data_IF_800128378658
#
_entry.id   IF_800128378658
#
_cell.length_a   1.000
_cell.length_b   1.000
_cell.length_c   1.000
_cell.angle_alpha   90.00
_cell.angle_beta   90.00
_cell.angle_gamma   90.00
#
_symmetry.space_group_name_H-M   'P 1'
#
loop_
_entity.id
_entity.type
_entity.pdbx_description
1 polymer ?
#
# COMPACT_ATOMS: atom_id res chain seq x y z
N UNK A 1 -3.69 13.17 7.05
CA UNK A 1 -2.09 13.14 7.61
C UNK A 1 -2.34 12.89 8.89
N UNK A 2 -2.63 13.84 10.10
CA UNK A 2 -2.66 13.47 11.64
C UNK A 2 -2.91 11.84 11.87
N UNK A 3 -3.75 11.09 11.80
CA UNK A 3 -3.63 9.49 11.83
C UNK A 3 -3.20 8.89 11.45
N UNK A 4 -2.52 8.71 10.39
CA UNK A 4 -1.40 8.54 9.70
C UNK A 4 -0.12 8.49 10.37
N UNK A 5 0.15 9.83 10.82
CA UNK A 5 1.08 10.60 11.89
C UNK A 5 1.18 9.56 13.20
N UNK A 6 0.01 9.98 13.73
CA UNK A 6 0.03 8.97 14.73
C UNK A 6 -0.07 7.44 14.62
N UNK A 7 -0.59 7.02 14.14
CA UNK A 7 -0.59 5.55 13.80
C UNK A 7 0.54 4.72 13.27
N UNK A 8 1.54 5.75 12.48
CA UNK A 8 2.98 5.20 12.30
C UNK A 8 4.18 5.64 12.67
N UNK A 9 4.01 6.40 13.91
CA UNK A 9 4.62 6.73 14.97
C UNK A 9 5.80 6.04 15.67
N UNK A 10 7.56 6.12 15.40
CA UNK A 10 8.09 5.36 15.35
C UNK A 10 8.23 4.16 14.81
N UNK A 11 7.37 3.91 13.98
CA UNK A 11 7.85 2.58 13.22
C UNK A 11 8.35 3.22 11.76
N UNK A 12 9.30 1.75 11.61
CA UNK A 12 10.63 2.13 10.14
C UNK A 12 10.16 0.81 9.16
N UNK A 13 10.19 1.11 8.09
CA UNK A 13 10.68 0.09 7.07
C UNK A 13 11.46 -0.44 6.73
N UNK A 14 11.93 -1.46 5.77
CA UNK A 14 12.51 -2.18 5.83
C UNK A 14 14.30 -1.60 5.94
N UNK A 15 14.38 -0.73 5.39
CA UNK A 15 15.79 0.25 4.73
C UNK A 15 15.69 0.74 6.11
N UNK A 16 15.59 1.37 7.08
CA UNK A 16 15.30 1.77 8.34
C UNK A 16 14.76 2.95 8.32
N UNK A 17 13.91 3.73 7.15
CA UNK A 17 13.64 5.30 7.11
C UNK A 17 12.42 4.97 7.95
N UNK A 18 11.50 6.16 8.25
CA UNK A 18 10.48 6.17 8.97
C UNK A 18 9.32 5.91 7.90
N UNK A 19 8.65 4.49 8.57
CA UNK A 19 7.63 4.57 7.47
C UNK A 19 5.90 5.15 6.87
N UNK A 20 6.38 6.05 7.67
CA UNK A 20 5.14 7.22 7.13
C UNK A 20 5.11 7.66 6.13
N UNK A 21 6.63 7.32 5.38
CA UNK A 21 7.29 8.29 4.58
C UNK A 21 6.15 7.55 3.09
N UNK A 22 6.03 5.96 2.99
CA UNK A 22 5.33 5.54 1.95
C UNK A 22 3.83 5.62 1.95
N UNK A 23 3.27 6.14 3.17
CA UNK A 23 1.96 6.65 3.12
C UNK A 23 1.85 7.70 2.73
N UNK A 24 2.59 8.64 3.30
CA UNK A 24 2.62 10.34 2.74
C UNK A 24 2.70 10.31 1.10
N UNK A 25 3.82 9.05 0.11
CA UNK A 25 3.74 9.74 -0.76
C UNK A 25 2.84 9.02 -1.88
N UNK A 26 2.08 7.70 -1.28
CA UNK A 26 0.66 7.25 -2.05
C UNK A 26 0.10 8.41 -1.83
N UNK A 27 -0.33 8.85 -1.02
CA UNK A 27 -1.60 9.50 -0.70
C UNK A 27 -1.29 10.94 -1.37
N UNK A 28 0.14 11.46 -1.90
CA UNK A 28 0.39 13.05 -2.69
C UNK A 28 0.32 12.27 -4.31
N UNK A 29 0.05 11.00 -4.52
CA UNK A 29 -0.37 10.56 -5.96
C UNK A 29 -1.84 10.26 -6.06
N UNK A 30 -2.39 10.80 -5.22
CA UNK A 30 -4.05 10.58 -5.43
C UNK A 30 -4.42 11.71 -6.43
N UNK A 31 -5.54 11.82 -7.18
CA UNK A 31 -6.09 12.56 -8.01
C UNK A 31 -7.41 13.07 -7.46
N UNK A 32 -7.71 12.45 -6.37
CA UNK A 32 -9.28 12.77 -5.65
C UNK A 32 -8.79 13.27 -4.60
N UNK A 33 -9.61 14.07 -3.49
CA UNK A 33 -9.68 14.10 -2.02
C UNK A 33 -9.84 12.44 -1.22
N UNK A 34 -10.48 12.02 -2.11
CA UNK A 34 -10.59 10.43 -1.25
C UNK A 34 -9.44 9.47 -1.55
N UNK A 35 -9.18 9.89 -2.80
CA UNK A 35 -7.91 8.88 -2.85
C UNK A 35 -6.38 9.28 -2.14
N UNK A 36 -6.15 10.52 -1.80
CA UNK A 36 -5.36 11.41 -1.23
C UNK A 36 -5.35 10.65 0.51
N UNK A 37 -6.93 10.58 0.87
CA UNK A 37 -7.11 10.57 2.38
C UNK A 37 -6.61 9.07 2.52
N UNK A 38 -7.75 8.44 1.45
CA UNK A 38 -6.95 6.91 1.39
C UNK A 38 -5.84 6.10 1.13
N UNK A 39 -5.07 7.39 0.35
CA UNK A 39 -3.77 6.59 0.40
C UNK A 39 -2.69 7.26 1.43
N UNK A 40 -3.58 8.05 2.58
CA UNK A 40 -2.14 8.06 3.51
C UNK A 40 -2.81 6.90 4.76
N UNK A 41 -4.21 6.51 4.68
CA UNK A 41 -4.54 5.65 5.82
C UNK A 41 -4.22 4.48 5.67
N UNK A 42 -3.78 4.00 4.07
CA UNK A 42 -4.32 2.73 3.47
C UNK A 42 -3.46 1.68 4.44
N UNK A 43 -2.56 1.93 4.99
CA UNK A 43 -2.11 0.64 6.26
C UNK A 43 -1.84 1.02 7.56
N UNK A 44 -2.69 1.85 7.89
CA UNK A 44 -3.23 2.07 9.39
C UNK A 44 -3.71 1.27 9.79
N UNK A 45 -4.73 0.57 9.63
CA UNK A 45 -5.39 -0.69 10.00
C UNK A 45 -4.49 -1.90 9.70
N UNK A 46 -3.42 -2.41 8.89
CA UNK A 46 -2.67 -3.37 9.03
C UNK A 46 -1.99 -2.94 10.03
N UNK A 47 -0.62 -1.89 9.98
CA UNK A 47 0.02 -2.06 11.11
C UNK A 47 -0.01 -1.18 12.07
N UNK A 48 -1.53 -1.00 12.67
CA UNK A 48 -1.17 -0.56 13.89
C UNK A 48 -2.55 -1.16 14.30
N UNK A 49 -2.81 -0.46 15.94
CA UNK A 49 -3.72 -1.08 16.64
C UNK A 49 -5.81 -0.33 16.64
N UNK A 50 -5.50 0.56 15.05
CA UNK A 50 -6.73 1.26 14.68
C UNK A 50 -7.87 0.42 13.64
N UNK A 51 -8.60 0.57 14.13
CA UNK A 51 -9.96 -0.15 13.41
C UNK A 51 -10.57 0.29 12.11
N UNK A 52 -11.03 0.04 11.82
CA UNK A 52 -12.11 0.78 10.61
C UNK A 52 -12.90 1.39 11.02
N UNK A 53 -13.53 1.02 12.42
CA UNK A 53 -14.54 1.86 13.15
C UNK A 53 -13.96 2.74 13.90
N UNK A 54 -12.77 2.69 14.63
CA UNK A 54 -11.97 3.94 15.06
C UNK A 54 -11.73 5.23 14.05
N UNK A 55 -11.44 4.83 13.43
CA UNK A 55 -11.32 5.87 11.43
C UNK A 55 -12.60 6.52 11.46
N UNK A 56 -13.54 5.59 11.50
CA UNK A 56 -14.72 6.21 11.47
C UNK A 56 -15.57 7.46 12.54
N UNK A 57 -14.98 6.89 13.45
CA UNK A 57 -15.52 7.62 14.87
C UNK A 57 -14.47 9.11 15.17
N UNK A 58 -13.28 8.92 14.05
CA UNK A 58 -12.00 10.29 13.80
C UNK A 58 -13.11 11.62 12.81
N UNK A 59 -14.00 11.15 12.01
CA UNK A 59 -14.42 11.64 10.95
C UNK A 59 -14.00 10.99 9.86
N UNK A 60 -13.73 9.94 9.57
CA UNK A 60 -13.22 9.52 8.03
C UNK A 60 -14.43 9.21 7.75
N UNK A 61 -14.67 9.79 6.11
CA UNK A 61 -15.66 9.78 4.98
C UNK A 61 -16.23 7.86 4.96
N UNK A 62 -17.37 8.10 4.93
CA UNK A 62 -17.72 6.52 4.34
C UNK A 62 -16.78 6.40 3.10
N UNK A 63 -16.97 7.14 2.18
CA UNK A 63 -16.64 6.86 1.08
C UNK A 63 -14.89 6.35 1.06
N UNK A 64 -14.03 6.87 1.89
CA UNK A 64 -12.66 6.30 2.44
C UNK A 64 -12.38 4.67 2.91
N UNK A 65 -13.81 5.58 4.19
CA UNK A 65 -13.95 3.75 4.90
C UNK A 65 -14.10 2.49 3.80
N UNK A 66 -15.46 2.91 2.88
CA UNK A 66 -15.19 1.85 2.32
C UNK A 66 -13.86 1.30 0.89
N UNK A 67 -13.46 2.33 0.66
CA UNK A 67 -12.01 2.09 0.37
C UNK A 67 -10.76 1.51 0.65
N UNK A 68 -10.65 1.88 2.30
CA UNK A 68 -9.78 1.17 2.83
C UNK A 68 -10.20 0.10 3.67
N UNK A 69 -11.56 -0.35 3.49
CA UNK A 69 -11.93 -2.01 3.92
C UNK A 69 -11.61 -2.88 2.63
N UNK A 70 -11.45 -2.37 1.33
CA UNK A 70 -11.01 -3.60 0.20
C UNK A 70 -9.46 -3.43 0.31
N UNK A 71 -8.81 -2.10 0.63
CA UNK A 71 -7.10 -2.27 0.92
C UNK A 71 -6.32 -2.84 2.01
N UNK A 72 -7.59 -3.20 2.80
CA UNK A 72 -6.59 -4.05 4.57
C UNK A 72 -6.50 -5.32 3.89
N UNK A 73 -5.61 -6.23 4.02
CA UNK A 73 -5.08 -7.41 3.47
C UNK A 73 -5.01 -8.05 5.03
N UNK A 74 -6.41 -9.35 5.48
CA UNK A 74 -5.97 -10.13 6.06
C UNK A 74 -5.09 -11.35 5.41
N UNK A 75 -4.12 -11.34 5.84
CA UNK A 75 -2.94 -12.34 5.26
C UNK A 75 -3.17 -13.53 6.09
N UNK A 76 -3.87 -13.68 7.17
CA UNK A 76 -4.55 -15.47 7.62
C UNK A 76 -5.28 -15.75 6.85
N UNK A 77 -6.16 -15.18 6.07
CA UNK A 77 -7.74 -15.90 5.49
C UNK A 77 -7.56 -15.70 4.07
N UNK A 78 -6.57 -14.50 3.27
CA UNK A 78 -6.61 -14.50 2.14
C UNK A 78 -5.36 -14.61 1.09
N UNK A 79 -4.83 -15.12 0.52
CA UNK A 79 -3.68 -14.67 -0.16
C UNK A 79 -3.55 -13.84 -0.95
N UNK A 80 -2.55 -12.82 -0.91
CA UNK A 80 -1.73 -11.66 -1.93
C UNK A 80 -2.85 -11.58 -3.34
N UNK A 81 -2.54 -12.72 -4.19
CA UNK A 81 -3.27 -12.16 -5.42
C UNK A 81 -5.08 -12.44 -5.11
N UNK A 82 -5.28 -12.91 -4.72
CA UNK A 82 -6.48 -13.30 -4.37
C UNK A 82 -7.32 -11.73 -3.85
N UNK A 83 -6.70 -11.13 -2.83
CA UNK A 83 -6.94 -10.06 -2.29
C UNK A 83 -6.60 -8.91 -3.50
N UNK A 84 -5.48 -8.68 -4.10
CA UNK A 84 -5.30 -7.75 -5.36
C UNK A 84 -7.07 -8.31 -6.50
N UNK A 85 -7.30 -9.85 -6.86
CA UNK A 85 -8.06 -9.84 -7.59
C UNK A 85 -9.89 -9.26 -6.64
N UNK A 86 -9.81 -9.49 -5.52
CA UNK A 86 -10.95 -8.89 -4.78
C UNK A 86 -11.13 -7.24 -4.84
N UNK A 87 -9.93 -6.81 -5.31
CA UNK A 87 -10.13 -5.18 -5.19
C UNK A 87 -10.45 -4.75 -6.36
N UNK A 88 -9.44 -5.49 -7.34
CA UNK A 88 -10.25 -5.50 -9.21
C UNK A 88 -11.70 -5.80 -9.00
N UNK A 89 -12.23 -6.48 -8.28
CA UNK A 89 -13.68 -7.24 -9.08
C UNK A 89 -14.53 -6.55 -8.21
N UNK A 90 -14.37 -5.95 -7.08
CA UNK A 90 -14.96 -4.46 -6.33
C UNK A 90 -15.36 -3.34 -7.62
N UNK A 91 -14.82 -3.04 -8.24
CA UNK A 91 -14.91 -1.85 -9.08
C UNK A 91 -14.84 -0.64 -8.56
N UNK A 92 -14.57 -0.55 -7.06
CA UNK A 92 -14.23 0.78 -6.58
C UNK A 92 -12.84 1.34 -6.68
N UNK A 93 -12.82 2.40 -7.88
CA UNK A 93 -12.05 3.31 -8.29
C UNK A 93 -10.37 3.19 -7.21
N UNK A 94 -11.45 3.92 -6.20
CA UNK A 94 -10.81 5.23 -5.23
C UNK A 94 -9.54 3.69 -4.66
N UNK A 95 -10.37 2.60 -4.60
CA UNK A 95 -9.65 1.44 -3.85
C UNK A 95 -8.28 1.25 -5.11
N UNK A 96 -9.20 0.79 -5.83
CA UNK A 96 -8.17 0.53 -7.23
C UNK A 96 -6.65 1.40 -7.51
N UNK A 97 -7.67 2.62 -7.95
CA UNK A 97 -6.11 4.10 -7.69
C UNK A 97 -5.07 3.83 -6.81
N UNK A 98 -5.87 3.84 -5.16
CA UNK A 98 -4.61 3.66 -4.49
C UNK A 98 -4.16 2.66 -4.63
N UNK A 99 -4.44 1.23 -4.58
CA UNK A 99 -3.31 -0.20 -5.09
C UNK A 99 -2.58 0.55 -6.25
N UNK A 100 -2.98 0.87 -6.98
CA UNK A 100 -1.81 1.15 -7.93
C UNK A 100 -0.72 2.30 -7.94
N UNK A 101 -1.20 2.68 -6.91
CA UNK A 101 -0.19 4.40 -6.47
C UNK A 101 0.77 3.27 -5.20
N UNK A 102 0.15 2.75 -4.60
CA UNK A 102 1.15 1.71 -3.63
C UNK A 102 1.93 0.88 -4.51
N UNK A 103 1.71 0.18 -5.34
CA UNK A 103 2.19 -0.77 -5.92
C UNK A 103 3.65 0.29 -6.79
N UNK A 104 3.19 0.90 -7.61
CA UNK A 104 4.59 2.59 -8.09
C UNK A 104 5.18 2.61 -7.18
N UNK A 105 4.65 2.83 -5.69
CA UNK A 105 5.95 3.54 -4.85
C UNK A 105 6.92 2.41 -4.41
N UNK A 106 6.05 0.85 -3.89
CA UNK A 106 6.48 0.07 -4.11
C UNK A 106 7.68 -0.41 -5.06
N UNK A 107 7.22 -0.21 -5.97
CA UNK A 107 8.38 -1.08 -7.30
C UNK A 107 9.64 0.07 -7.11
N UNK A 108 9.32 1.47 -6.93
CA UNK A 108 10.34 2.39 -7.37
C UNK A 108 11.03 2.46 -6.18
N UNK A 109 10.72 1.78 -4.86
CA UNK A 109 11.80 2.07 -3.86
C UNK A 109 11.72 0.66 -3.73
N UNK A 110 11.42 -0.24 -3.98
CA UNK A 110 12.17 -1.84 -3.96
C UNK A 110 13.11 -1.89 -4.73
N UNK A 111 13.32 -1.04 -5.77
CA UNK A 111 14.00 -1.16 -7.15
C UNK A 111 15.45 -0.23 -6.55
N UNK A 112 15.32 0.62 -5.71
CA UNK A 112 16.64 1.17 -5.71
C UNK A 112 17.25 0.34 -4.33
N UNK A 113 16.12 -0.24 -3.35
CA UNK A 113 16.93 -1.53 -2.41
C UNK A 113 17.75 -1.88 -2.88
N UNK A 114 16.87 -3.16 -4.04
CA UNK A 114 17.44 -4.25 -4.97
C UNK A 114 18.86 -3.88 -5.92
N UNK A 115 19.35 -2.69 -5.76
CA UNK A 115 20.55 -2.18 -6.66
C UNK A 115 21.33 -1.83 -5.64
N UNK A 116 20.96 -1.30 -4.23
CA UNK A 116 21.72 -1.42 -3.38
C UNK A 116 22.82 -2.28 -2.47
N UNK A 117 21.42 -3.50 -2.21
CA UNK A 117 21.71 -5.10 -1.68
C UNK A 117 22.58 -5.30 -2.94
N UNK A 118 22.87 -5.35 -4.45
CA UNK A 118 23.44 -5.81 -5.54
C UNK A 118 25.00 -5.22 -4.90
N UNK A 119 25.27 -4.07 -5.14
CA UNK A 119 26.10 -2.99 -4.51
C UNK A 119 26.73 -3.44 -3.48
N UNK A 120 26.12 -4.00 -2.10
CA UNK A 120 26.75 -4.48 -0.77
C UNK A 120 26.91 -6.23 -1.18
N UNK A 121 26.11 -6.73 -1.70
CA UNK A 121 26.85 -8.27 -2.44
C UNK A 121 25.86 -9.03 -1.13
N UNK A 122 25.09 -8.62 -0.69
CA UNK A 122 23.95 -9.00 0.29
C UNK A 122 23.23 -9.82 0.07
N UNK A 123 23.67 -11.30 -0.46
CA UNK A 123 22.62 -12.65 -1.29
C UNK A 123 21.49 -12.77 -0.96
N UNK A 124 21.53 -12.78 0.66
CA UNK A 124 20.03 -12.83 1.26
C UNK A 124 18.77 -11.63 1.14
N UNK A 125 19.39 -10.64 0.96
CA UNK A 125 18.76 -9.61 0.71
C UNK A 125 18.35 -9.19 -1.12
N UNK A 126 18.91 -9.49 -1.46
CA UNK A 126 19.09 -9.69 -3.30
C UNK A 126 17.68 -10.71 -3.33
N UNK A 127 17.86 -11.92 -2.73
CA UNK A 127 16.98 -13.22 -2.61
C UNK A 127 15.62 -12.70 -2.61
N UNK A 128 15.12 -12.11 -1.27
CA UNK A 128 13.84 -11.09 -0.70
C UNK A 128 13.57 -10.34 -1.59
N UNK A 129 14.48 -9.31 -1.53
CA UNK A 129 13.89 -8.10 -2.52
C UNK A 129 13.79 -8.60 -3.84
N UNK A 130 14.14 -9.17 -4.35
CA UNK A 130 13.29 -9.83 -5.95
C UNK A 130 12.45 -11.01 -5.81
N UNK A 131 11.80 -11.19 -5.06
CA UNK A 131 10.86 -12.17 -4.25
C UNK A 131 9.66 -11.04 -4.38
N UNK A 132 9.76 -9.81 -3.50
CA UNK A 132 8.94 -8.96 -3.44
C UNK A 132 8.66 -8.24 -4.55
N UNK A 133 9.58 -7.82 -5.11
CA UNK A 133 9.67 -6.83 -6.49
C UNK A 133 8.99 -7.65 -7.61
N UNK A 134 8.93 -9.09 -7.61
CA UNK A 134 8.07 -10.03 -8.62
C UNK A 134 6.82 -9.73 -8.44
N UNK A 135 6.92 -10.18 -7.12
CA UNK A 135 5.10 -10.41 -5.99
C UNK A 135 4.30 -9.05 -6.91
N UNK A 136 5.21 -7.49 -6.70
CA UNK A 136 4.48 -6.25 -6.91
C UNK A 136 4.58 -6.10 -8.33
N UNK A 137 5.31 -6.57 -9.05
CA UNK A 137 5.23 -6.50 -10.84
C UNK A 137 4.07 -7.10 -11.13
N UNK A 138 4.02 -8.49 -10.44
CA UNK A 138 2.62 -9.37 -10.90
C UNK A 138 1.40 -8.74 -10.43
N UNK A 139 1.47 -8.13 -9.13
CA UNK A 139 -0.35 -7.45 -8.77
C UNK A 139 -0.88 -6.26 -9.99
N UNK A 140 0.83 -5.60 -9.60
CA UNK A 140 0.86 -4.06 -11.20
C UNK A 140 0.04 -4.87 -12.57
N UNK A 141 0.47 -5.99 -13.15
CA UNK A 141 0.04 -6.57 -14.00
C UNK A 141 -1.20 -6.92 -14.40
N UNK A 142 -1.51 -7.22 -13.29
CA UNK A 142 -3.25 -7.84 -12.86
C UNK A 142 -4.44 -6.63 -12.98
N UNK A 143 -4.08 -5.84 -12.33
CA UNK A 143 -4.60 -4.34 -12.47
C UNK A 143 -4.64 -3.52 -13.93
N UNK A 144 -3.66 -3.52 -14.77
CA UNK A 144 -3.31 -3.26 -15.81
C UNK A 144 -4.01 -3.72 -16.91
N UNK A 145 -4.06 -4.97 -16.81
CA UNK A 145 -5.03 -6.34 -17.26
C UNK A 145 -6.75 -6.08 -17.23
N UNK A 146 -6.83 -5.56 -16.24
CA UNK A 146 -8.38 -4.83 -16.09
C UNK A 146 -8.95 -3.65 -16.45
N UNK A 147 -7.94 -3.30 -17.05
CA UNK A 147 -8.10 -2.00 -17.45
C UNK A 147 -8.49 -0.54 -16.43
N UNK A 148 -8.07 -0.98 -15.54
CA UNK A 148 -7.69 0.23 -14.36
C UNK A 148 -6.36 1.16 -14.30
N UNK A 149 -6.02 1.38 -15.53
CA UNK A 149 -4.31 2.08 -15.45
C UNK A 149 -4.82 2.96 -15.11
N UNK A 150 -4.06 3.82 -14.16
CA UNK A 150 -4.33 5.96 -14.38
C UNK A 150 -3.34 6.43 -15.78
#
# INVERSE_FOLDING_TARGET
>A
MKIALEAHAGQKDLDGNPAILHPLAVGLMGNSDAEIKAGFLHDVVEDSSMTLEDLKNKGVEDEVIAALALLSHDKEKVGYFEYVENIIASGNVTAIHVKLNDLHHNLQRGKVSYEAAVASNDEAKIKELGRINAKHEKALEMIKNADYEK
#
